data_IF_941639583615
#
_entry.id   IF_941639583615
#
_cell.length_a   1.000
_cell.length_b   1.000
_cell.length_c   1.000
_cell.angle_alpha   90.00
_cell.angle_beta   90.00
_cell.angle_gamma   90.00
#
_symmetry.space_group_name_H-M   'P 1'
#
loop_
_entity.id
_entity.type
_entity.pdbx_description
1 polymer ?
#
# COMPACT_ATOMS: atom_id res chain seq x y z
N UNK A 1 -13.97 12.18 -6.32
CA UNK A 1 -13.58 11.04 -6.42
C UNK A 1 -13.92 9.74 -5.36
N UNK A 2 -14.17 8.17 -5.96
CA UNK A 2 -14.19 7.36 -5.54
C UNK A 2 -12.86 6.82 -5.46
N UNK A 3 -12.80 5.53 -4.15
CA UNK A 3 -11.54 4.73 -3.78
C UNK A 3 -12.07 3.59 -4.64
N UNK A 4 -11.26 2.95 -5.79
CA UNK A 4 -10.96 1.81 -6.37
C UNK A 4 -10.33 0.66 -5.16
N UNK A 5 -10.91 -0.47 -4.82
CA UNK A 5 -10.81 -1.76 -3.72
C UNK A 5 -10.10 -2.77 -4.74
N UNK A 6 -8.93 -3.31 -3.87
CA UNK A 6 -8.26 -4.18 -4.30
C UNK A 6 -8.06 -4.94 -3.25
N UNK A 7 -8.09 -6.83 -3.74
CA UNK A 7 -7.34 -7.76 -3.02
C UNK A 7 -6.43 -7.65 -3.18
N UNK A 8 -5.11 -7.89 -2.17
CA UNK A 8 -3.82 -7.50 -2.91
C UNK A 8 -3.47 -9.00 -1.85
N UNK A 9 -2.03 -10.00 -2.72
CA UNK A 9 -1.50 -10.56 -2.32
C UNK A 9 -0.24 -10.86 -2.64
N UNK A 10 0.93 -11.06 -1.93
CA UNK A 10 2.20 -11.33 -2.63
C UNK A 10 2.59 -12.82 -3.37
N UNK A 11 3.83 -13.07 -3.83
CA UNK A 11 4.33 -13.44 -4.84
C UNK A 11 4.40 -15.30 -3.67
N UNK A 12 4.20 -15.44 -2.88
CA UNK A 12 3.59 -16.39 -1.91
C UNK A 12 2.48 -16.45 -1.81
N UNK A 13 1.52 -15.82 -2.31
CA UNK A 13 0.16 -16.07 -1.91
C UNK A 13 -0.46 -15.47 -0.69
N UNK A 14 0.37 -15.00 0.64
CA UNK A 14 0.26 -14.59 1.55
C UNK A 14 -0.65 -12.95 1.31
N UNK A 15 -1.98 -12.65 1.69
CA UNK A 15 -2.79 -11.85 1.75
C UNK A 15 -2.52 -10.38 2.45
N UNK A 16 -3.11 -10.02 2.65
CA UNK A 16 -2.94 -8.48 3.33
C UNK A 16 -4.32 -8.63 4.83
N UNK A 17 -3.93 -8.26 5.80
CA UNK A 17 -5.29 -8.33 7.04
C UNK A 17 -4.67 -7.31 7.76
N UNK A 18 -5.59 -7.18 8.70
CA UNK A 18 -5.56 -6.21 9.99
C UNK A 18 -5.15 -6.45 10.99
N UNK A 19 -4.27 -6.60 11.71
CA UNK A 19 -4.33 -6.96 13.18
C UNK A 19 -3.37 -5.82 13.81
N UNK A 20 -3.98 -5.43 14.95
CA UNK A 20 -3.40 -4.49 15.96
C UNK A 20 -3.07 -3.28 14.93
N UNK A 21 -3.65 -2.70 14.39
CA UNK A 21 -3.52 -1.32 13.45
C UNK A 21 -2.35 -1.65 12.50
N UNK A 22 -2.06 -2.72 12.42
CA UNK A 22 -1.02 -2.89 11.06
C UNK A 22 -1.84 -4.13 9.96
N UNK A 23 -1.12 -3.17 8.67
CA UNK A 23 -1.12 -4.28 7.51
C UNK A 23 -0.34 -5.64 7.98
N UNK A 24 -0.44 -6.35 8.03
CA UNK A 24 -0.18 -8.38 8.03
C UNK A 24 -0.27 -9.01 7.08
N UNK A 25 0.92 -9.60 6.38
CA UNK A 25 0.71 -10.60 5.85
C UNK A 25 1.04 -11.97 5.98
N UNK A 26 -0.19 -13.14 5.79
CA UNK A 26 -0.17 -14.45 6.02
C UNK A 26 -0.88 -15.18 5.10
N UNK A 27 -0.53 -16.59 4.95
CA UNK A 27 -1.58 -17.35 4.70
C UNK A 27 -2.71 -17.60 5.24
N UNK A 28 -3.63 -17.03 4.44
CA UNK A 28 -4.60 -17.53 4.87
C UNK A 28 -5.70 -18.74 4.81
N UNK A 29 -5.58 -19.25 5.74
CA UNK A 29 -6.54 -20.54 5.78
C UNK A 29 -7.42 -20.55 7.08
N UNK A 30 -8.61 -19.97 6.64
CA UNK A 30 -9.99 -19.87 7.07
C UNK A 30 -9.92 -18.94 8.14
N UNK A 31 -11.07 -18.23 8.58
CA UNK A 31 -11.84 -17.52 8.82
C UNK A 31 -11.23 -15.92 8.92
N UNK A 32 -9.72 -15.86 8.51
CA UNK A 32 -9.34 -14.18 8.74
C UNK A 32 -9.73 -13.57 7.38
N UNK A 33 -10.46 -12.43 7.28
CA UNK A 33 -10.90 -11.66 5.95
C UNK A 33 -9.65 -10.69 5.66
N UNK A 34 -9.21 -10.94 4.63
CA UNK A 34 -8.69 -10.01 3.76
C UNK A 34 -8.71 -8.65 3.99
N UNK A 35 -8.05 -7.71 4.24
CA UNK A 35 -8.26 -6.63 4.28
C UNK A 35 -8.19 -5.53 2.51
N UNK A 36 -9.05 -4.81 2.52
CA UNK A 36 -9.16 -4.41 0.82
C UNK A 36 -8.00 -2.90 0.86
N UNK A 37 -7.31 -3.04 -0.03
CA UNK A 37 -6.30 -1.93 -0.29
C UNK A 37 -7.31 -1.31 -1.12
N UNK A 38 -7.68 0.25 -0.49
CA UNK A 38 -8.26 1.05 -0.93
C UNK A 38 -7.19 1.95 -1.76
N UNK A 39 -7.76 2.69 -2.84
CA UNK A 39 -6.74 3.43 -3.57
C UNK A 39 -7.67 4.72 -4.62
N UNK A 40 -7.09 5.52 -4.50
CA UNK A 40 -7.49 6.89 -4.93
C UNK A 40 -5.80 7.24 -6.08
N UNK A 41 -6.17 8.27 -7.11
CA UNK A 41 -4.86 8.71 -8.13
C UNK A 41 -4.46 9.83 -7.58
N UNK A 42 -3.22 10.14 -7.11
CA UNK A 42 -2.54 11.43 -6.68
C UNK A 42 -2.61 12.35 -7.91
N UNK A 43 -3.33 13.04 -7.85
CA UNK A 43 -3.40 14.60 -9.32
C UNK A 43 -2.33 15.26 -9.44
N UNK A 44 -1.43 15.50 -8.15
CA UNK A 44 -0.71 16.29 -8.47
C UNK A 44 0.90 15.98 -8.19
N UNK A 45 1.26 14.24 -8.57
CA UNK A 45 1.94 14.22 -9.27
C UNK A 45 2.15 13.73 -10.73
N UNK A 46 3.06 12.91 -10.74
CA UNK A 46 3.52 12.74 -12.58
C UNK A 46 2.66 11.41 -12.72
N UNK A 47 1.18 11.83 -13.71
CA UNK A 47 0.60 10.22 -14.07
C UNK A 47 1.04 9.16 -14.48
N UNK A 48 2.42 9.44 -15.38
CA UNK A 48 3.14 8.69 -16.39
C UNK A 48 3.19 7.75 -15.50
N UNK A 49 3.59 8.11 -13.92
CA UNK A 49 4.14 6.89 -12.91
C UNK A 49 3.60 6.08 -12.30
N UNK A 50 2.28 6.45 -11.97
CA UNK A 50 0.59 5.79 -11.72
C UNK A 50 0.89 6.32 -9.82
N UNK A 51 0.88 7.33 -9.75
CA UNK A 51 0.78 8.10 -8.25
C UNK A 51 -0.60 7.74 -7.54
N UNK A 52 -0.47 6.67 -6.62
CA UNK A 52 -1.77 6.11 -5.73
C UNK A 52 -1.38 6.52 -4.20
N UNK A 53 -2.57 7.58 -4.21
CA UNK A 53 -2.43 7.43 -2.30
C UNK A 53 -3.70 6.09 -2.22
N UNK A 54 -2.35 5.67 -0.94
CA UNK A 54 -2.67 3.84 -0.51
C UNK A 54 -3.62 4.11 0.64
N UNK A 55 -5.14 3.57 0.96
CA UNK A 55 -5.40 3.01 2.16
C UNK A 55 -6.31 2.23 2.58
N UNK A 56 -6.97 2.03 3.22
CA UNK A 56 -7.67 0.50 3.99
C UNK A 56 -8.88 1.10 4.12
N UNK A 57 -9.87 0.33 4.82
CA UNK A 57 -11.50 0.30 5.28
C UNK A 57 -12.16 1.08 4.77
N UNK A 58 -12.29 1.20 3.43
CA UNK A 58 -12.80 1.70 2.52
C UNK A 58 -11.98 3.16 2.06
N UNK A 59 -11.08 3.61 2.50
CA UNK A 59 -10.55 4.73 2.28
C UNK A 59 -10.94 5.68 4.16
N UNK A 60 -11.11 5.40 4.54
CA UNK A 60 -11.06 6.02 6.07
C UNK A 60 -9.74 5.75 7.09
N UNK A 61 -8.90 5.02 6.78
CA UNK A 61 -7.61 5.72 6.91
C UNK A 61 -6.38 5.02 5.77
N UNK A 62 -5.45 6.48 5.85
CA UNK A 62 -4.51 6.26 4.78
C UNK A 62 -2.86 5.68 5.28
N UNK A 63 -2.24 5.25 3.99
CA UNK A 63 -1.08 4.08 4.80
C UNK A 63 0.04 4.92 4.47
N UNK A 64 0.95 5.50 5.71
CA UNK A 64 1.92 6.83 5.49
C UNK A 64 3.51 6.05 5.14
N UNK A 65 3.83 6.39 4.80
CA UNK A 65 5.32 6.01 4.93
C UNK A 65 6.23 7.04 5.51
N UNK A 66 5.28 7.85 6.50
CA UNK A 66 5.81 8.72 7.74
C UNK A 66 6.87 10.34 6.59
N UNK A 67 7.55 10.95 7.79
CA UNK A 67 7.53 12.52 7.04
C UNK A 67 9.21 12.54 7.76
N UNK A 68 9.22 11.36 8.44
CA UNK A 68 10.45 11.64 8.85
C UNK A 68 12.30 11.32 8.45
N UNK A 69 13.62 11.54 8.91
CA UNK A 69 14.55 10.98 7.79
C UNK A 69 14.62 9.71 7.54
N UNK A 70 14.16 8.72 8.33
CA UNK A 70 13.75 6.94 7.93
C UNK A 70 12.42 7.04 7.40
N UNK A 71 12.10 5.62 6.64
CA UNK A 71 10.39 5.57 5.94
C UNK A 71 10.08 4.37 7.25
N UNK A 72 8.89 4.93 7.77
CA UNK A 72 8.08 4.36 8.75
C UNK A 72 6.55 3.88 8.18
N UNK A 73 6.53 2.66 7.66
CA UNK A 73 5.26 2.46 7.47
C UNK A 73 4.25 2.19 8.55
N UNK A 74 2.86 3.08 8.06
CA UNK A 74 2.02 3.54 9.40
C UNK A 74 0.67 3.46 8.88
N UNK A 75 -0.43 3.53 9.67
CA UNK A 75 -1.77 3.85 9.26
C UNK A 75 -2.55 4.83 9.74
N UNK A 76 -2.54 5.65 9.31
CA UNK A 76 -3.00 7.01 10.22
C UNK A 76 -4.56 7.33 9.64
N UNK A 77 -5.64 7.53 10.86
CA UNK A 77 -6.95 8.30 10.81
C UNK A 77 -6.82 9.09 9.52
N UNK A 78 -6.69 9.26 8.70
CA UNK A 78 -7.22 10.48 7.66
C UNK A 78 -7.84 10.18 6.12
N UNK A 79 -8.62 10.56 5.65
CA UNK A 79 -9.28 10.07 4.61
C UNK A 79 -8.64 10.04 3.31
N UNK A 80 -8.64 9.00 2.55
CA UNK A 80 -7.94 8.92 1.01
C UNK A 80 -8.23 10.45 0.30
N UNK A 81 -9.86 10.73 0.32
CA UNK A 81 -10.29 11.87 -0.42
C UNK A 81 -10.28 13.18 0.25
N UNK A 82 -10.15 13.32 1.48
CA UNK A 82 -9.02 14.71 1.66
C UNK A 82 -7.89 14.92 1.60
N UNK A 83 -6.67 13.95 1.61
CA UNK A 83 -5.93 13.49 1.03
C UNK A 83 -5.35 13.63 -1.01
N UNK A 84 -6.74 13.35 -1.87
CA UNK A 84 -6.63 13.65 -2.81
C UNK A 84 -7.13 15.01 -3.33
N UNK A 85 -7.09 15.54 -2.22
CA UNK A 85 -7.98 17.72 -2.44
C UNK A 85 -6.14 17.63 -1.66
N UNK A 86 -5.06 17.36 -1.11
CA UNK A 86 -4.63 18.09 -0.21
C UNK A 86 -3.05 18.39 -1.11
N UNK A 87 -2.89 18.19 -2.41
CA UNK A 87 -1.87 18.67 -2.84
C UNK A 87 -0.13 18.05 -2.58
N UNK A 88 0.89 18.10 -2.34
CA UNK A 88 1.64 18.00 -2.23
C UNK A 88 1.94 17.44 -0.59
N UNK A 89 0.68 17.65 0.33
CA UNK A 89 0.51 17.08 1.23
C UNK A 89 0.31 15.81 1.60
N UNK A 90 -0.40 14.73 0.32
CA UNK A 90 -0.29 13.68 0.08
C UNK A 90 0.30 12.88 -0.05
N UNK A 91 2.35 13.50 -0.48
CA UNK A 91 3.16 12.38 -0.95
C UNK A 91 3.36 11.50 0.05
N UNK A 92 3.72 11.38 1.16
CA UNK A 92 3.67 10.33 2.41
C UNK A 92 3.45 9.18 2.33
N UNK A 93 1.76 9.87 1.41
CA UNK A 93 0.96 8.50 1.60
C UNK A 93 0.82 8.09 -0.05
N UNK A 94 1.55 8.50 -0.59
CA UNK A 94 0.97 7.93 -2.14
C UNK A 94 2.62 6.91 -2.50
N UNK A 95 2.31 6.07 -3.22
CA UNK A 95 3.36 4.96 -3.49
C UNK A 95 2.98 5.06 -5.59
N UNK A 96 4.16 4.48 -6.25
CA UNK A 96 3.78 5.00 -7.36
C UNK A 96 3.91 3.09 -7.64
N UNK A 97 2.66 3.00 -8.41
CA UNK A 97 2.31 1.95 -8.72
C UNK A 97 3.08 1.47 -10.41
N UNK A 98 4.14 0.23 -10.36
CA UNK A 98 4.51 -0.14 -11.72
C UNK A 98 3.96 -1.48 -11.93
N UNK A 99 4.31 -2.37 -13.17
CA UNK A 99 3.39 -3.35 -13.50
C UNK A 99 4.60 -3.94 -14.58
N UNK A 100 4.77 -5.07 -14.06
CA UNK A 100 5.87 -6.74 -14.65
C UNK A 100 4.96 -7.75 -14.82
N UNK A 101 4.60 -7.67 -16.07
CA UNK A 101 4.01 -9.33 -16.09
C UNK A 101 2.65 -9.40 -15.98
N UNK A 102 2.85 -9.57 -14.52
CA UNK A 102 0.84 -10.23 -13.54
C UNK A 102 1.34 -9.65 -12.37
N UNK A 103 2.46 -9.16 -12.13
CA UNK A 103 2.52 -8.42 -10.73
C UNK A 103 2.43 -7.09 -10.72
N UNK A 104 2.47 -6.29 -9.78
CA UNK A 104 3.08 -4.84 -9.70
C UNK A 104 3.54 -4.53 -7.87
N UNK A 105 4.08 -3.65 -8.36
CA UNK A 105 5.12 -2.88 -7.46
C UNK A 105 4.69 -1.56 -7.16
N UNK A 106 4.89 -1.30 -5.44
CA UNK A 106 4.61 0.07 -5.30
C UNK A 106 5.66 0.65 -4.15
N UNK A 107 6.47 1.59 -5.22
CA UNK A 107 7.65 2.60 -4.28
C UNK A 107 7.00 3.82 -3.76
N UNK A 108 7.35 3.90 -2.53
CA UNK A 108 6.90 5.47 -1.77
C UNK A 108 7.56 6.50 -2.48
N UNK A 109 6.78 6.97 -2.82
CA UNK A 109 6.69 8.43 -3.55
C UNK A 109 7.62 9.68 -2.48
N UNK A 110 7.43 9.60 -1.29
CA UNK A 110 8.40 10.21 -0.18
C UNK A 110 10.20 9.59 -0.14
N UNK A 111 10.32 8.40 -0.55
CA UNK A 111 11.15 7.33 -0.15
C UNK A 111 11.39 7.16 -1.12
N UNK A 112 12.19 7.38 -2.86
CA UNK A 112 12.52 6.72 -3.52
C UNK A 112 13.50 5.32 -3.49
N UNK A 113 13.46 4.39 -4.17
CA UNK A 113 13.75 3.20 -3.77
C UNK A 113 13.34 1.89 -3.05
N UNK A 114 12.46 2.20 -1.77
CA UNK A 114 11.65 1.99 -0.70
C UNK A 114 10.27 1.30 -1.60
N UNK A 115 10.51 0.08 -1.47
CA UNK A 115 9.02 -0.31 -1.91
C UNK A 115 8.22 -0.98 -0.66
N UNK A 116 6.66 -1.00 -1.00
CA UNK A 116 5.89 -1.94 -0.41
C UNK A 116 6.05 -3.32 0.11
N UNK A 117 6.38 -3.65 0.93
CA UNK A 117 7.12 -5.42 0.83
C UNK A 117 6.81 -6.18 1.87
N UNK A 118 6.83 -7.53 2.11
CA UNK A 118 6.16 -8.71 2.90
C UNK A 118 7.73 -9.25 2.87
N UNK A 119 7.86 -10.14 4.13
CA UNK A 119 8.95 -10.71 4.91
C UNK A 119 8.58 -12.21 3.96
N UNK A 120 9.55 -13.11 3.66
CA UNK A 120 9.40 -14.30 3.76
C UNK A 120 8.99 -15.25 4.82
N UNK A 121 8.46 -15.05 6.32
CA UNK A 121 7.55 -15.30 7.25
C UNK A 121 6.13 -14.89 7.20
N UNK A 122 5.19 -16.08 7.37
CA UNK A 122 3.75 -15.41 7.56
C UNK A 122 3.57 -14.66 8.72
N UNK A 123 2.68 -14.23 8.89
CA UNK A 123 2.46 -12.82 10.32
C UNK A 123 3.22 -11.96 10.53
N UNK A 124 3.80 -11.61 9.28
CA UNK A 124 4.43 -9.96 9.36
C UNK A 124 4.16 -9.01 8.89
N UNK A 125 4.38 -7.91 9.65
CA UNK A 125 4.21 -6.67 9.34
C UNK A 125 4.14 -6.17 7.70
N UNK A 126 3.40 -5.66 7.06
CA UNK A 126 3.62 -4.76 5.60
C UNK A 126 4.61 -3.93 5.86
N UNK A 127 6.15 -3.90 5.51
CA UNK A 127 7.20 -2.94 5.49
C UNK A 127 7.78 -1.91 4.55
N UNK A 128 8.45 -1.30 4.07
CA UNK A 128 9.50 -0.70 2.86
C UNK A 128 10.83 -1.40 3.42
N UNK A 129 11.16 -1.60 1.99
CA UNK A 129 12.62 -2.32 1.52
C UNK A 129 12.57 -2.08 0.52
N UNK A 130 13.94 -1.87 0.11
CA UNK A 130 14.90 -1.84 -1.04
C UNK A 130 14.89 -3.68 -1.65
N UNK A 131 14.97 -3.80 -2.63
CA UNK A 131 15.73 -5.20 -3.12
C UNK A 131 16.58 -5.99 -3.04
N UNK A 132 16.70 -6.85 -2.22
CA UNK A 132 16.16 -8.17 -2.64
C UNK A 132 14.54 -8.98 -2.04
N UNK A 133 13.85 -7.80 -1.41
CA UNK A 133 12.96 -8.26 -0.52
C UNK A 133 11.62 -8.75 -1.71
N UNK A 134 10.76 -9.46 -0.95
CA UNK A 134 9.54 -9.56 -2.01
C UNK A 134 8.48 -8.51 -1.73
N UNK A 135 8.24 -7.75 -3.22
CA UNK A 135 7.74 -6.35 -3.31
C UNK A 135 7.12 -6.56 -4.54
N UNK A 136 6.52 -7.53 -5.05
CA UNK A 136 5.36 -7.82 -6.23
C UNK A 136 4.49 -8.56 -5.38
N UNK A 137 3.08 -7.60 -5.91
CA UNK A 137 2.01 -8.12 -5.79
C UNK A 137 1.01 -8.43 -6.71
N UNK A 138 0.06 -9.44 -6.33
CA UNK A 138 -1.14 -9.66 -7.31
C UNK A 138 -2.21 -8.48 -6.46
N UNK A 139 -2.79 -8.26 -7.75
CA UNK A 139 -4.14 -7.16 -7.31
C UNK A 139 -5.09 -7.97 -8.08
N UNK A 140 -6.09 -7.88 -7.50
CA UNK A 140 -7.69 -8.60 -7.88
C UNK A 140 -9.12 -7.65 -7.52
N UNK A 141 -9.35 -7.31 -8.29
CA UNK A 141 -10.29 -5.87 -8.09
C UNK A 141 -11.41 -6.29 -7.71
N UNK A 142 -12.51 -5.78 -6.62
CA UNK A 142 -13.59 -5.76 -6.10
C UNK A 142 -14.78 -5.03 -6.32
#
# INVERSE_FOLDING_TARGET
>A
AKPYHYMVRDTQQKGLYLHNERLVATSLQGAAQEELISVVPNKHLERRRCPLIVGIRGGSQALSCGTGAEPQLKLENVELLDLFSSGDKATPYTFYKTFTGSTHTFEAAAFPGRFLSTAPEPGQPLALAAPPAIVNFYLRRK
#
